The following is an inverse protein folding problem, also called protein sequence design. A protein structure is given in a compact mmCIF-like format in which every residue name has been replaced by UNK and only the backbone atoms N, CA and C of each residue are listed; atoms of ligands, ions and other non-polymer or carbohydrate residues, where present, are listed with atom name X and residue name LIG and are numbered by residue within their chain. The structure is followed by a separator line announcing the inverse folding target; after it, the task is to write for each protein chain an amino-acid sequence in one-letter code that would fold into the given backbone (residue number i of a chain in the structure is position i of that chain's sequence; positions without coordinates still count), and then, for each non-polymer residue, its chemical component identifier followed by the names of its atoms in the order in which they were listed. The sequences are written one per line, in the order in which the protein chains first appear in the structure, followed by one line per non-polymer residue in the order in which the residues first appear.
data_IF_392436662046
#
_entry.id   IF_392436662046
#
_cell.length_a   1.000
_cell.length_b   1.000
_cell.length_c   1.000
_cell.angle_alpha   90.00
_cell.angle_beta   90.00
_cell.angle_gamma   90.00
#
_symmetry.space_group_name_H-M   'P 1'
#
loop_
_entity.id
_entity.type
_entity.pdbx_description
1 polymer ?
#
# COMPACT_ATOMS: atom_id res chain seq x y z
N UNK A 1 9.66 -17.10 15.99
CA UNK A 1 8.60 -15.72 15.92
C UNK A 1 7.70 -15.93 15.45
N UNK A 2 6.19 -15.41 16.11
CA UNK A 2 5.25 -16.16 15.46
C UNK A 2 4.18 -14.36 15.46
N UNK A 3 3.18 -14.54 14.37
CA UNK A 3 2.68 -13.13 14.78
C UNK A 3 1.79 -12.81 15.68
N UNK A 4 1.74 -13.24 16.89
CA UNK A 4 1.21 -12.59 18.25
C UNK A 4 2.32 -12.33 19.12
N UNK A 5 3.74 -12.53 18.69
CA UNK A 5 4.78 -11.92 19.36
C UNK A 5 5.24 -10.61 18.71
N UNK A 6 4.78 -10.20 17.74
CA UNK A 6 4.70 -8.84 16.84
C UNK A 6 3.68 -7.86 17.35
N UNK A 7 4.27 -6.96 18.16
CA UNK A 7 3.88 -5.55 18.74
C UNK A 7 3.81 -3.95 17.99
N UNK A 8 5.29 -4.58 17.20
CA UNK A 8 5.56 -3.22 16.33
C UNK A 8 6.10 -3.25 14.88
N UNK A 9 5.94 -2.61 13.97
CA UNK A 9 6.83 -2.61 12.21
C UNK A 9 7.68 -3.48 12.23
N UNK A 10 8.40 -3.12 13.04
CA UNK A 10 9.88 -3.96 13.33
C UNK A 10 9.92 -5.37 13.27
N UNK A 11 9.07 -5.61 14.02
CA UNK A 11 8.65 -7.11 14.21
C UNK A 11 8.48 -7.73 13.35
N UNK A 12 7.38 -7.52 12.29
CA UNK A 12 6.48 -7.63 11.11
C UNK A 12 7.42 -8.01 10.19
N UNK A 13 8.19 -7.05 10.22
CA UNK A 13 9.59 -6.85 9.06
C UNK A 13 10.51 -7.95 9.20
N UNK A 14 10.81 -8.22 10.74
CA UNK A 14 11.65 -9.28 11.01
C UNK A 14 10.99 -10.67 10.53
N UNK A 15 9.73 -10.92 11.39
CA UNK A 15 9.16 -11.76 10.72
C UNK A 15 8.88 -12.28 8.97
N UNK A 16 8.41 -11.15 8.11
CA UNK A 16 8.63 -11.41 7.05
C UNK A 16 9.88 -11.57 6.03
N UNK A 17 11.04 -11.41 6.98
CA UNK A 17 12.31 -11.63 6.60
C UNK A 17 13.00 -12.79 6.25
N UNK A 18 12.41 -13.89 7.87
CA UNK A 18 12.79 -14.85 7.84
C UNK A 18 11.30 -15.76 6.89
N UNK A 19 10.39 -15.72 6.42
CA UNK A 19 9.14 -16.05 6.19
C UNK A 19 9.64 -16.43 4.63
N UNK A 20 10.23 -15.02 3.74
CA UNK A 20 10.02 -14.72 2.53
C UNK A 20 11.20 -15.27 1.73
N UNK A 21 11.36 -15.59 0.79
CA UNK A 21 12.26 -15.98 0.03
C UNK A 21 13.18 -14.34 -0.11
N UNK A 22 14.46 -14.57 0.10
CA UNK A 22 15.70 -13.32 -0.22
C UNK A 22 15.07 -12.25 -1.32
N UNK A 23 14.75 -12.97 -2.68
CA UNK A 23 14.31 -11.99 -3.42
C UNK A 23 13.48 -11.38 -3.28
N UNK A 24 12.26 -12.06 -2.71
CA UNK A 24 10.81 -11.56 -2.80
C UNK A 24 11.12 -10.68 -1.44
N UNK A 25 12.01 -10.67 -0.02
CA UNK A 25 11.85 -9.77 0.61
C UNK A 25 12.56 -8.51 0.22
N UNK A 26 13.46 -8.65 -0.50
CA UNK A 26 14.42 -7.32 -1.02
C UNK A 26 13.87 -6.74 -1.84
N UNK A 27 13.26 -6.94 -2.22
CA UNK A 27 12.08 -6.23 -3.24
C UNK A 27 11.34 -5.69 -2.79
N UNK A 28 9.91 -5.87 -1.70
CA UNK A 28 9.60 -5.22 -1.02
C UNK A 28 9.85 -4.29 0.08
N UNK A 29 11.34 -4.75 0.84
CA UNK A 29 11.92 -3.61 1.60
C UNK A 29 12.77 -3.03 1.21
N UNK A 30 13.58 -3.18 -0.17
CA UNK A 30 14.75 -2.23 -0.58
C UNK A 30 13.90 -1.30 -1.09
N UNK A 31 14.85 -0.22 -2.00
CA UNK A 31 14.86 1.01 -2.69
C UNK A 31 15.70 1.25 -3.21
N UNK A 32 15.91 2.37 -4.37
CA UNK A 32 16.80 2.76 -5.07
C UNK A 32 18.45 2.90 -4.97
N UNK A 33 19.57 2.93 -5.35
CA UNK A 33 20.76 3.45 -4.71
C UNK A 33 21.06 2.86 -4.14
N UNK A 34 21.59 4.50 -3.02
CA UNK A 34 21.80 3.98 -1.75
C UNK A 34 20.92 3.96 -0.83
N UNK A 35 19.49 4.12 -0.82
CA UNK A 35 18.53 4.08 -0.31
C UNK A 35 18.01 5.18 0.42
N UNK A 36 19.08 6.38 0.60
CA UNK A 36 19.16 7.19 1.53
C UNK A 36 17.83 8.17 1.55
N UNK A 37 16.54 7.93 0.20
CA UNK A 37 15.55 8.84 0.67
C UNK A 37 14.54 7.63 1.28
N UNK A 38 14.30 6.61 1.47
CA UNK A 38 14.00 5.60 2.15
C UNK A 38 14.30 5.23 3.54
N UNK A 39 15.71 5.86 3.83
CA UNK A 39 16.05 6.17 5.16
C UNK A 39 15.25 7.43 6.00
N UNK A 40 15.33 8.45 4.83
CA UNK A 40 14.98 9.48 5.90
C UNK A 40 13.23 9.48 5.35
N UNK A 41 12.48 8.72 5.04
CA UNK A 41 10.90 8.55 5.27
C UNK A 41 11.26 8.13 6.39
N UNK A 42 11.88 7.16 7.15
CA UNK A 42 11.89 7.16 9.06
C UNK A 42 12.42 7.85 9.70
N UNK A 43 13.14 8.11 9.45
CA UNK A 43 13.92 9.41 10.23
C UNK A 43 13.37 10.56 10.47
N UNK A 44 12.93 11.24 9.24
CA UNK A 44 11.91 12.14 9.67
C UNK A 44 11.13 12.36 10.26
N UNK A 45 10.00 11.49 10.85
CA UNK A 45 9.41 11.31 11.90
C UNK A 45 10.18 11.42 13.41
N UNK A 46 11.42 10.56 13.18
CA UNK A 46 11.86 10.78 14.86
C UNK A 46 12.29 13.09 15.09
N UNK A 47 12.62 13.42 14.25
CA UNK A 47 12.73 14.85 14.29
C UNK A 47 11.32 15.49 14.23
N UNK A 48 10.16 15.17 14.61
CA UNK A 48 9.12 15.92 14.68
C UNK A 48 8.50 15.41 16.24
N UNK A 49 8.66 16.33 16.79
CA UNK A 49 7.90 16.41 18.68
C UNK A 49 6.45 16.55 18.30
N UNK A 50 5.70 15.58 19.32
CA UNK A 50 4.39 15.83 19.62
C UNK A 50 4.54 17.14 20.91
N UNK A 51 3.58 17.76 21.19
CA UNK A 51 3.13 19.02 21.96
C UNK A 51 2.29 18.68 22.64
N UNK A 52 2.04 18.32 23.66
CA UNK A 52 0.30 17.46 24.11
C UNK A 52 -0.12 18.76 25.16
N UNK A 53 -1.56 19.03 24.74
CA UNK A 53 -2.20 20.08 25.58
C UNK A 53 -2.67 18.84 26.92
N UNK A 54 -1.99 19.46 27.80
CA UNK A 54 -2.64 18.59 29.04
C UNK A 54 -4.07 19.62 29.90
N UNK A 55 -4.57 18.55 30.74
CA UNK A 55 -5.86 19.60 31.19
C UNK A 55 -7.08 19.86 30.49
N UNK A 56 -6.90 19.48 29.27
CA UNK A 56 -8.33 19.08 28.17
C UNK A 56 -9.25 18.87 28.24
N UNK A 57 -9.37 17.77 28.99
CA UNK A 57 -10.56 17.10 29.47
C UNK A 57 -11.56 16.51 28.18
N UNK A 58 -10.40 15.71 27.21
CA UNK A 58 -10.60 15.28 26.19
C UNK A 58 -10.95 14.00 26.47
N UNK A 59 -12.60 13.09 26.75
CA UNK A 59 -13.42 12.19 26.73
C UNK A 59 -13.87 11.62 25.67
N UNK A 60 -14.18 12.15 24.44
CA UNK A 60 -14.54 11.71 23.42
C UNK A 60 -13.14 11.86 21.95
N UNK A 61 -12.39 10.61 21.71
CA UNK A 61 -11.60 11.21 21.03
C UNK A 61 -12.58 10.86 19.06
N UNK A 62 -12.35 11.95 18.12
CA UNK A 62 -13.09 11.81 17.01
C UNK A 62 -11.13 11.64 16.00
N UNK A 63 -10.92 10.78 15.61
CA UNK A 63 -9.63 11.07 14.18
C UNK A 63 -10.68 10.92 12.72
N UNK A 64 -11.92 11.31 13.10
CA UNK A 64 -12.21 10.78 11.43
C UNK A 64 -11.88 12.62 10.32
N UNK A 65 -11.37 12.35 9.47
CA UNK A 65 -11.52 12.92 8.12
C UNK A 65 -12.42 12.78 7.19
N UNK A 66 -12.09 13.73 5.80
CA UNK A 66 -12.89 13.79 4.44
C UNK A 66 -11.80 14.07 3.62
N UNK A 67 -11.33 13.04 3.23
CA UNK A 67 -10.25 12.83 1.73
C UNK A 67 -10.93 12.26 0.71
N UNK A 68 -10.74 13.33 -0.25
CA UNK A 68 -11.11 12.93 -1.73
C UNK A 68 -12.86 12.69 -1.51
N UNK A 69 -13.52 13.42 -1.05
CA UNK A 69 -14.87 13.19 -0.41
C UNK A 69 -15.20 11.75 -0.02
N UNK A 70 -14.63 11.25 0.50
CA UNK A 70 -14.32 9.92 1.24
C UNK A 70 -14.57 9.99 2.91
N UNK A 71 -15.59 9.28 3.43
CA UNK A 71 -15.37 9.89 5.11
C UNK A 71 -14.27 8.28 5.80
N UNK A 72 -13.34 8.54 6.22
CA UNK A 72 -12.43 8.12 7.10
C UNK A 72 -12.78 7.70 8.68
N UNK A 73 -12.66 6.82 9.44
CA UNK A 73 -12.57 7.00 10.55
C UNK A 73 -11.23 7.48 11.47
N UNK A 74 -10.12 7.17 10.50
CA UNK A 74 -8.67 7.64 10.74
C UNK A 74 -7.90 8.59 9.56
N UNK A 75 -6.91 9.32 10.05
CA UNK A 75 -6.24 10.06 9.26
C UNK A 75 -5.53 9.38 8.38
N UNK A 76 -5.43 8.09 8.15
CA UNK A 76 -4.27 7.25 7.37
C UNK A 76 -5.60 6.20 6.67
N UNK A 77 -4.74 5.81 5.72
CA UNK A 77 -5.17 4.11 4.30
C UNK A 77 -4.01 3.87 3.77
N UNK A 78 -4.23 2.86 3.71
CA UNK A 78 -3.68 1.58 2.80
C UNK A 78 -3.30 2.20 1.43
N UNK A 79 -1.96 2.35 0.89
CA UNK A 79 -1.20 2.91 -0.20
C UNK A 79 -1.35 1.60 -1.10
N UNK A 80 -1.12 1.74 -2.10
CA UNK A 80 -1.14 1.29 -3.52
C UNK A 80 -0.24 0.12 -3.53
N UNK A 81 -0.19 -1.21 -3.42
CA UNK A 81 1.30 -1.87 -3.25
C UNK A 81 0.31 -3.05 -4.27
N UNK A 82 2.18 -3.23 -4.84
CA UNK A 82 1.88 -4.36 -6.61
C UNK A 82 2.00 -5.38 -5.93
N UNK A 83 1.61 -6.51 -6.62
CA UNK A 83 1.87 -8.03 -6.45
C UNK A 83 2.20 -8.44 -4.93
N UNK A 84 0.74 -8.19 -4.24
CA UNK A 84 0.41 -8.36 -2.96
C UNK A 84 0.38 -10.06 -2.54
N UNK A 85 0.08 -10.86 -3.28
CA UNK A 85 0.03 -12.63 -3.06
C UNK A 85 1.61 -13.13 -3.11
N UNK A 86 2.18 -12.20 -3.92
CA UNK A 86 3.82 -12.90 -4.16
C UNK A 86 4.54 -12.76 -2.60
N UNK A 87 3.94 -11.65 -1.85
CA UNK A 87 3.80 -12.02 -0.90
C UNK A 87 3.27 -12.69 0.50
N UNK A 88 1.93 -12.64 0.46
CA UNK A 88 1.30 -13.00 1.35
C UNK A 88 0.07 -14.25 0.07
N UNK A 89 -0.30 -14.85 0.70
CA UNK A 89 -1.50 -15.85 -0.22
C UNK A 89 -2.39 -15.16 -0.29
N UNK A 90 -3.04 -14.29 0.66
CA UNK A 90 -4.48 -13.64 0.91
C UNK A 90 -4.57 -12.05 -0.03
N UNK A 91 -3.29 -11.44 -0.44
CA UNK A 91 -2.62 -10.64 -1.31
C UNK A 91 -3.59 -9.66 -0.62
N UNK A 92 -4.38 -8.83 -1.66
CA UNK A 92 -4.93 -7.63 -1.55
C UNK A 92 -6.61 -7.61 -0.63
N UNK A 93 -6.93 -8.88 -0.20
CA UNK A 93 -7.90 -9.34 0.49
C UNK A 93 -7.45 -9.18 1.97
N UNK A 94 -6.75 -9.34 2.36
CA UNK A 94 -6.12 -9.15 3.64
C UNK A 94 -6.23 -7.44 3.87
N UNK A 95 -5.37 -7.01 2.68
CA UNK A 95 -5.46 -5.22 3.15
C UNK A 95 -6.80 -5.13 3.30
N UNK A 96 -7.71 -5.39 2.03
CA UNK A 96 -8.89 -4.28 2.15
C UNK A 96 -9.62 -5.03 3.49
N UNK A 97 -9.59 -5.94 3.83
CA UNK A 97 -10.69 -6.51 5.03
C UNK A 97 -10.10 -6.23 5.94
N UNK A 98 -8.88 -5.75 6.02
CA UNK A 98 -8.54 -4.61 7.74
C UNK A 98 -8.87 -3.09 7.20
N UNK A 99 -8.61 -2.70 5.85
CA UNK A 99 -9.01 -1.21 5.56
C UNK A 99 -10.58 -1.23 5.95
N UNK A 100 -11.41 -2.05 5.79
CA UNK A 100 -13.05 -2.01 5.59
C UNK A 100 -13.24 -1.84 7.35
N UNK A 101 -12.47 -3.03 7.80
CA UNK A 101 -12.72 -2.86 9.40
C UNK A 101 -12.11 -2.00 10.57
N UNK A 102 -11.02 -1.13 9.61
CA UNK A 102 -10.96 -0.05 10.75
C UNK A 102 -11.60 1.43 10.14
N UNK A 103 -12.41 1.31 9.20
CA UNK A 103 -13.16 2.37 8.54
C UNK A 103 -12.26 3.05 7.52
N UNK A 104 -11.20 2.82 6.73
CA UNK A 104 -10.03 3.56 5.88
C UNK A 104 -10.13 2.92 4.74
N UNK A 105 -9.56 4.03 4.06
CA UNK A 105 -9.81 3.29 2.13
C UNK A 105 -8.38 2.88 2.00
N UNK A 106 -8.53 1.89 1.09
CA UNK A 106 -7.73 0.39 0.47
C UNK A 106 -7.40 1.32 -0.89
N UNK A 107 -6.13 1.10 -0.67
CA UNK A 107 -5.15 1.52 -2.89
C UNK A 107 -5.40 0.55 -3.45
N UNK A 108 -5.89 0.24 -4.07
CA UNK A 108 -5.68 -1.23 -4.81
C UNK A 108 -4.51 -0.55 -6.26
N UNK A 109 -3.12 -1.07 -6.52
CA UNK A 109 -2.68 -1.09 -7.37
C UNK A 109 -3.30 -1.74 -9.01
N UNK A 110 -2.89 -0.94 -9.99
CA UNK A 110 -3.02 -1.48 -11.11
C UNK A 110 -2.71 -2.89 -11.63
N UNK A 111 -1.47 -2.81 -11.15
CA UNK A 111 -0.82 -4.35 -11.14
C UNK A 111 -0.89 -4.94 -9.59
N UNK A 112 -2.25 -4.69 -9.12
CA UNK A 112 -2.44 -5.97 -8.04
C UNK A 112 -2.88 -7.44 -8.70
N UNK A 113 -2.64 -8.27 -7.75
CA UNK A 113 -2.87 -9.43 -7.98
C UNK A 113 -4.15 -10.19 -7.76
N UNK A 114 -4.90 -9.78 -7.61
CA UNK A 114 -6.53 -9.71 -7.29
C UNK A 114 -7.62 -8.28 -7.93
N UNK A 115 -8.15 -8.84 -8.95
CA UNK A 115 -9.00 -7.64 -9.65
C UNK A 115 -9.74 -6.54 -8.73
N UNK A 116 -9.73 -5.79 -9.27
CA UNK A 116 -10.52 -4.45 -8.47
C UNK A 116 -11.97 -4.99 -8.30
N UNK A 117 -13.03 -5.73 -9.25
CA UNK A 117 -14.46 -6.08 -9.39
C UNK A 117 -14.27 -6.80 -8.01
N UNK A 118 -13.21 -7.88 -7.88
CA UNK A 118 -12.88 -9.14 -6.96
C UNK A 118 -12.96 -8.62 -5.68
N UNK A 119 -12.18 -7.25 -5.37
CA UNK A 119 -12.21 -6.66 -4.30
C UNK A 119 -13.47 -5.63 -3.97
N UNK A 120 -13.83 -5.03 -4.90
CA UNK A 120 -14.86 -4.26 -4.64
C UNK A 120 -16.47 -5.75 -4.18
N UNK A 121 -16.53 -6.58 -4.52
CA UNK A 121 -17.59 -7.08 -4.10
C UNK A 121 -17.78 -8.09 -2.72
N UNK A 122 -16.23 -7.79 -2.33
CA UNK A 122 -16.21 -8.51 -0.98
C UNK A 122 -16.08 -7.41 -0.25
N UNK A 123 -15.60 -6.34 0.08
CA UNK A 123 -15.20 -4.74 1.00
C UNK A 123 -16.13 -3.54 0.08
N UNK A 124 -17.01 -3.21 1.37
CA UNK A 124 -17.67 -2.13 0.96
C UNK A 124 -17.01 -0.47 1.11
N UNK A 125 -15.70 -0.44 2.19
CA UNK A 125 -14.88 0.31 2.25
C UNK A 125 -14.63 1.45 0.99
N UNK A 126 -14.14 2.61 1.32
CA UNK A 126 -13.85 3.77 0.44
C UNK A 126 -12.47 2.84 -0.32
N UNK A 127 -12.58 2.68 -1.67
CA UNK A 127 -11.67 2.04 -2.52
C UNK A 127 -10.90 2.82 -3.38
N UNK A 128 -9.46 3.29 -3.55
CA UNK A 128 -8.74 4.45 -4.59
C UNK A 128 -8.10 3.15 -5.31
N UNK A 129 -8.30 3.09 -7.05
CA UNK A 129 -7.72 2.76 -7.82
C UNK A 129 -6.06 3.31 -8.45
N UNK A 130 -5.24 2.83 -8.27
CA UNK A 130 -3.61 3.34 -8.72
C UNK A 130 -3.60 3.12 -10.28
N UNK A 131 -3.60 4.02 -10.96
CA UNK A 131 -3.30 3.76 -12.47
C UNK A 131 -2.53 4.59 -12.91
N UNK A 132 -1.16 3.43 -13.88
CA UNK A 132 -0.40 4.18 -14.89
C UNK A 132 -0.76 4.81 -16.09
N UNK A 133 -0.17 5.52 -16.71
CA UNK A 133 -0.27 5.58 -18.67
C UNK A 133 0.00 5.34 -19.57
N UNK A 134 -0.67 3.97 -20.31
CA UNK A 134 -0.06 3.27 -20.69
C UNK A 134 0.12 3.96 -22.25
N UNK A 135 1.34 3.24 -23.00
CA UNK A 135 1.65 4.10 -24.72
C UNK A 135 -0.24 3.56 -25.34
N UNK A 136 -0.64 1.93 -25.09
CA UNK A 136 -1.75 1.95 -25.55
C UNK A 136 -3.01 2.91 -25.26
N UNK A 137 -3.53 3.60 -25.78
CA UNK A 137 -4.83 3.98 -25.36
C UNK A 137 -6.00 3.28 -25.28
N UNK A 138 -6.34 2.50 -25.89
CA UNK A 138 -7.11 1.49 -26.23
C UNK A 138 -7.60 0.68 -24.57
N UNK A 139 -5.86 0.29 -24.18
CA UNK A 139 -5.78 -0.62 -22.70
C UNK A 139 -5.98 0.50 -21.41
N UNK A 140 -5.35 1.81 -21.74
CA UNK A 140 -5.90 2.90 -20.97
C UNK A 140 -7.70 3.20 -20.62
N UNK A 141 -8.10 2.94 -21.66
CA UNK A 141 -9.85 2.96 -22.08
C UNK A 141 -10.29 1.64 -21.30
N UNK A 142 -9.50 0.77 -21.31
CA UNK A 142 -10.24 -0.68 -20.97
C UNK A 142 -10.24 -0.38 -19.10
N UNK A 143 -8.99 -0.31 -18.61
CA UNK A 143 -8.67 -0.37 -17.50
C UNK A 143 -9.83 0.90 -16.70
N UNK A 144 -10.02 2.06 -17.57
CA UNK A 144 -10.72 3.20 -17.11
C UNK A 144 -11.82 3.15 -16.74
N UNK A 145 -12.63 1.90 -17.88
CA UNK A 145 -13.86 1.56 -17.85
C UNK A 145 -14.04 0.48 -16.83
N UNK A 146 -13.02 -0.61 -16.24
CA UNK A 146 -13.60 -1.78 -15.49
C UNK A 146 -13.47 -0.97 -13.93
N UNK A 147 -12.78 -0.28 -13.79
CA UNK A 147 -12.39 0.47 -12.50
C UNK A 147 -13.69 1.71 -12.58
N UNK A 148 -14.44 1.98 -13.54
CA UNK A 148 -16.02 2.95 -13.20
C UNK A 148 -17.17 1.66 -12.88
N UNK A 149 -16.91 0.76 -13.90
CA UNK A 149 -17.76 -0.27 -13.65
C UNK A 149 -17.51 -1.47 -12.38
N UNK A 150 -16.57 -1.40 -11.45
CA UNK A 150 -16.24 -1.89 -10.24
C UNK A 150 -16.96 -0.82 -9.32
N UNK A 151 -17.03 0.42 -9.51
CA UNK A 151 -18.02 1.67 -8.59
C UNK A 151 -16.38 2.01 -7.80
N UNK A 152 -15.16 1.95 -7.83
CA UNK A 152 -13.87 3.07 -7.83
C UNK A 152 -14.24 4.16 -7.36
N UNK A 153 -14.17 4.80 -5.87
CA UNK A 153 -14.28 6.19 -5.28
C UNK A 153 -13.14 6.96 -5.72
N UNK A 154 -12.51 6.55 -5.91
CA UNK A 154 -10.86 7.86 -5.81
C UNK A 154 -10.11 7.09 -7.17
N UNK A 155 -9.54 7.74 -7.89
CA UNK A 155 -8.67 7.44 -8.86
C UNK A 155 -7.18 8.15 -8.45
N UNK A 156 -6.00 7.67 -8.61
CA UNK A 156 -4.82 7.79 -8.38
C UNK A 156 -3.96 7.83 -9.62
N UNK A 157 -3.84 9.07 -10.55
CA UNK A 157 -2.25 9.07 -11.40
C UNK A 157 -0.93 8.68 -10.79
N UNK A 158 -0.16 7.95 -11.36
CA UNK A 158 1.11 7.85 -11.26
C UNK A 158 1.42 8.59 -12.35
N UNK A 159 2.39 9.93 -12.24
CA UNK A 159 3.08 10.12 -13.22
C UNK A 159 4.64 10.58 -13.37
N UNK A 160 5.27 9.82 -12.37
CA UNK A 160 6.47 9.42 -11.76
C UNK A 160 7.42 8.13 -12.29
N UNK A 161 7.34 7.47 -12.99
CA UNK A 161 7.59 6.25 -13.39
C UNK A 161 8.17 6.53 -14.92
N UNK A 162 8.62 7.72 -15.14
CA UNK A 162 9.56 7.96 -16.90
C UNK A 162 10.68 6.94 -17.08
N UNK A 163 11.08 6.37 -15.48
CA UNK A 163 12.49 5.44 -15.57
C UNK A 163 12.19 4.63 -14.20
N UNK A 164 12.36 3.52 -14.09
CA UNK A 164 12.40 2.44 -13.25
C UNK A 164 14.03 3.17 -12.21
N UNK A 165 14.08 3.33 -10.90
CA UNK A 165 14.61 3.39 -9.99
C UNK A 165 16.01 2.19 -10.09
N UNK A 166 17.27 2.56 -9.80
CA UNK A 166 18.00 1.68 -9.75
C UNK A 166 17.85 0.51 -8.60
N UNK A 167 17.67 -0.57 -8.31
CA UNK A 167 17.37 -1.26 -7.23
C UNK A 167 18.38 -2.32 -6.70
N UNK A 168 19.45 -2.04 -6.39
CA UNK A 168 20.37 -2.84 -6.62
C UNK A 168 20.07 -4.12 -5.06
N UNK A 169 19.26 -3.85 -4.62
CA UNK A 169 19.12 -5.05 -3.97
C UNK A 169 18.20 -6.18 -5.15
N UNK A 170 17.13 -5.85 -5.89
CA UNK A 170 16.72 -6.80 -6.74
C UNK A 170 18.03 -7.19 -7.92
N UNK A 171 18.64 -6.36 -7.91
CA UNK A 171 19.94 -7.42 -8.74
C UNK A 171 21.03 -8.38 -8.25
N UNK A 172 20.83 -7.53 -7.02
CA UNK A 172 22.33 -8.90 -6.42
C UNK A 172 21.27 -9.65 -5.71
N UNK A 173 19.81 -9.71 -5.44
CA UNK A 173 19.31 -11.02 -5.35
C UNK A 173 18.73 -12.10 -6.50
N UNK A 174 18.72 -11.41 -7.64
CA UNK A 174 18.28 -12.12 -8.81
C UNK A 174 16.69 -12.21 -8.47
N UNK A 175 16.13 -10.91 -8.00
CA UNK A 175 14.73 -10.58 -8.32
C UNK A 175 14.22 -10.40 -9.75
N UNK A 176 13.42 -11.62 -10.20
CA UNK A 176 12.55 -11.29 -11.29
C UNK A 176 11.44 -11.13 -11.31
N UNK A 177 9.99 -11.00 -11.82
CA UNK A 177 9.16 -11.46 -11.66
C UNK A 177 8.36 -12.68 -12.86
N UNK A 178 7.93 -13.73 -11.89
CA UNK A 178 7.97 -15.05 -13.18
C UNK A 178 7.11 -15.52 -13.87
N UNK A 179 6.26 -14.49 -14.06
CA UNK A 179 5.55 -14.46 -15.12
C UNK A 179 6.06 -14.10 -16.49
N UNK A 180 5.78 -15.46 -16.74
CA UNK A 180 6.26 -16.35 -18.72
C UNK A 180 4.63 -16.39 -18.78
#
# INVERSE_FOLDING_TARGET
MRLKDCHGFSDFRELARRRLPSPIFNYIDGAADDETTYDRNTKSFEECDLIPNVLRGVENIDMSVTIMGQKLDMPIYCSPTALQRVFHHSGEHAVAAAADKFGTMFGVSSLGTVSLTEVREQYNGPQCYQFYFHKDRGLNQVMLENAKAAGVDVMMLTVDTITGGNRERDLRTGFSIPFK
#
